data_IF_873244519197
#
_entry.id   IF_873244519197
#
_cell.length_a   1.000
_cell.length_b   1.000
_cell.length_c   1.000
_cell.angle_alpha   90.00
_cell.angle_beta   90.00
_cell.angle_gamma   90.00
#
_symmetry.space_group_name_H-M   'P 1'
#
loop_
_entity.id
_entity.type
_entity.pdbx_description
1 polymer ?
#
# COMPACT_ATOMS: atom_id res chain seq x y z
N UNK A 1 -22.02 5.74 -6.51
CA UNK A 1 -20.41 6.61 -6.06
C UNK A 1 -20.67 6.28 -4.33
N UNK A 2 -19.40 6.33 -4.00
CA UNK A 2 -19.00 6.12 -2.40
C UNK A 2 -19.57 7.64 -2.01
N UNK A 3 -20.07 7.83 -0.79
CA UNK A 3 -20.43 9.00 -0.21
C UNK A 3 -19.00 9.85 0.44
N UNK A 4 -19.26 11.17 0.49
CA UNK A 4 -17.98 11.34 0.55
C UNK A 4 -17.59 11.29 1.86
N UNK A 5 -18.43 10.99 2.68
CA UNK A 5 -17.43 10.66 4.26
C UNK A 5 -17.16 9.69 4.15
N UNK A 6 -17.72 8.70 3.54
CA UNK A 6 -16.88 6.72 3.41
C UNK A 6 -15.82 7.29 2.62
N UNK A 7 -15.93 8.14 1.72
CA UNK A 7 -14.13 8.20 1.11
C UNK A 7 -13.36 9.18 2.21
N UNK A 8 -13.33 9.94 2.41
CA UNK A 8 -12.86 10.91 3.73
C UNK A 8 -12.26 9.29 5.08
N UNK A 9 -13.25 8.68 5.35
CA UNK A 9 -13.04 7.44 6.56
C UNK A 9 -11.95 6.64 5.72
N UNK A 10 -11.95 6.21 4.59
CA UNK A 10 -11.47 5.52 3.80
C UNK A 10 -9.89 5.62 3.80
N UNK A 11 -9.94 6.92 3.44
CA UNK A 11 -8.75 8.22 2.98
C UNK A 11 -7.78 7.68 4.12
N UNK A 12 -8.49 8.33 5.26
CA UNK A 12 -8.08 8.25 6.90
C UNK A 12 -7.19 7.01 7.26
N UNK A 13 -7.95 5.93 7.09
CA UNK A 13 -8.10 4.52 7.44
C UNK A 13 -6.75 4.07 7.19
N UNK A 14 -6.42 4.34 5.19
CA UNK A 14 -5.47 4.02 4.53
C UNK A 14 -3.74 4.77 5.15
N UNK A 15 -4.05 5.87 5.30
CA UNK A 15 -2.74 6.63 5.93
C UNK A 15 -2.44 6.64 7.07
N UNK A 16 -3.26 5.78 8.00
CA UNK A 16 -3.08 5.85 9.18
C UNK A 16 -2.33 3.97 9.68
N UNK A 17 -3.14 3.20 8.49
CA UNK A 17 -2.25 1.98 7.71
C UNK A 17 -0.51 2.01 7.61
N UNK A 18 -0.12 2.95 7.34
CA UNK A 18 1.04 3.32 6.76
C UNK A 18 0.83 3.33 5.00
N UNK A 19 -0.67 3.40 4.52
CA UNK A 19 -0.74 3.31 3.23
C UNK A 19 -1.00 4.80 2.75
N UNK A 20 -0.54 5.15 1.77
CA UNK A 20 -1.07 5.71 0.55
C UNK A 20 -1.68 5.46 -0.30
N UNK A 21 -2.75 6.10 -1.03
CA UNK A 21 -3.80 5.76 -2.17
C UNK A 21 -4.49 7.40 -3.04
N UNK A 22 -4.50 6.58 -4.32
CA UNK A 22 -4.87 7.94 -5.18
C UNK A 22 -6.25 8.44 -4.96
N UNK A 23 -7.07 8.86 -5.45
CA UNK A 23 -8.50 9.23 -5.58
C UNK A 23 -9.22 8.05 -5.96
N UNK A 24 -8.83 7.65 -6.98
CA UNK A 24 -9.50 6.46 -7.79
C UNK A 24 -9.55 5.37 -6.82
N UNK A 25 -8.15 4.69 -5.87
CA UNK A 25 -7.82 3.59 -5.10
C UNK A 25 -8.80 3.95 -4.11
N UNK A 26 -9.18 5.18 -3.40
CA UNK A 26 -9.97 5.50 -1.91
C UNK A 26 -11.12 5.43 -2.94
N UNK A 27 -11.81 5.30 -3.56
CA UNK A 27 -12.70 5.51 -4.05
C UNK A 27 -13.49 4.21 -4.28
N UNK A 28 -12.54 3.28 -5.13
CA UNK A 28 -12.73 1.88 -5.25
C UNK A 28 -12.88 1.29 -4.02
N UNK A 29 -11.87 1.18 -2.90
CA UNK A 29 -11.68 0.45 -1.75
C UNK A 29 -13.09 0.97 -0.87
N UNK A 30 -13.45 2.04 -1.09
CA UNK A 30 -15.04 3.48 0.01
C UNK A 30 -16.00 2.02 -0.58
N UNK A 31 -16.29 1.68 -2.27
CA UNK A 31 -16.95 1.27 -2.23
C UNK A 31 -17.05 -0.39 -2.06
N UNK A 32 -16.02 -0.88 -1.79
CA UNK A 32 -15.91 -2.00 -1.49
C UNK A 32 -16.15 -2.16 0.13
N UNK A 33 -16.07 -1.08 1.02
CA UNK A 33 -16.50 -1.14 2.30
C UNK A 33 -15.56 -1.16 3.05
N UNK A 34 -15.66 -0.36 4.30
CA UNK A 34 -14.44 -0.06 5.15
C UNK A 34 -14.25 -1.50 5.98
N UNK A 35 -14.98 -2.54 6.38
CA UNK A 35 -14.55 -3.81 7.06
C UNK A 35 -13.97 -4.89 6.50
N UNK A 36 -13.96 -4.81 5.10
CA UNK A 36 -13.63 -5.86 4.03
C UNK A 36 -12.24 -5.35 3.59
N UNK A 37 -11.98 -3.74 3.82
CA UNK A 37 -11.06 -3.48 3.70
C UNK A 37 -10.01 -3.37 4.91
N UNK A 38 -10.22 -3.01 5.83
CA UNK A 38 -9.54 -4.05 7.45
C UNK A 38 -9.21 -5.07 7.53
N UNK A 39 -10.04 -6.03 6.89
CA UNK A 39 -9.41 -7.48 6.86
C UNK A 39 -8.63 -7.79 6.01
N UNK A 40 -8.24 -7.05 4.70
CA UNK A 40 -7.21 -7.22 3.73
C UNK A 40 -6.05 -6.62 4.32
N UNK A 41 -5.74 -5.61 4.84
CA UNK A 41 -4.80 -4.64 5.44
C UNK A 41 -4.41 -5.79 6.67
N UNK A 42 -5.31 -6.61 7.62
CA UNK A 42 -4.73 -7.45 8.54
C UNK A 42 -3.80 -8.59 8.20
N UNK A 43 -4.68 -8.92 6.50
CA UNK A 43 -3.94 -9.80 6.54
C UNK A 43 -3.02 -10.25 5.17
N UNK A 44 -1.21 -9.44 5.31
CA UNK A 44 -0.60 -9.27 4.36
C UNK A 44 -0.20 -10.57 3.27
N UNK A 45 -0.54 -11.63 4.21
CA UNK A 45 -0.26 -13.00 3.10
C UNK A 45 -1.58 -13.80 1.82
N UNK A 46 -2.74 -12.80 2.47
CA UNK A 46 -3.27 -12.90 0.97
C UNK A 46 -3.29 -12.35 0.09
N UNK A 47 -1.98 -10.94 -0.08
CA UNK A 47 -2.19 -10.02 -1.31
C UNK A 47 -0.79 -11.06 -1.83
N UNK A 48 -1.04 -10.25 -3.70
CA UNK A 48 -0.04 -11.21 -4.46
C UNK A 48 1.45 -10.90 -4.20
N UNK A 49 2.50 -11.83 -4.11
CA UNK A 49 3.49 -11.56 -3.60
C UNK A 49 4.34 -10.43 -4.82
N UNK A 50 5.20 -10.22 -3.97
CA UNK A 50 5.90 -8.55 -5.15
C UNK A 50 6.64 -9.37 -6.22
N UNK A 51 6.29 -8.16 -7.50
CA UNK A 51 7.03 -8.74 -8.81
C UNK A 51 8.42 -8.19 -8.61
N UNK A 52 9.54 -9.05 -8.05
CA UNK A 52 10.31 -8.76 -8.32
C UNK A 52 11.25 -8.21 -9.49
N UNK A 53 10.78 -8.49 -10.52
CA UNK A 53 11.32 -7.41 -11.52
C UNK A 53 11.16 -6.22 -11.57
N UNK A 54 9.97 -5.66 -11.46
CA UNK A 54 9.35 -4.06 -10.89
C UNK A 54 10.12 -3.52 -9.62
N UNK A 55 10.61 -4.45 -8.42
CA UNK A 55 11.09 -4.17 -7.68
C UNK A 55 12.35 -3.43 -7.79
N UNK A 56 13.13 -4.81 -8.78
CA UNK A 56 14.57 -4.44 -8.45
C UNK A 56 14.68 -3.17 -9.71
N UNK A 57 14.04 -3.08 -10.85
CA UNK A 57 13.78 -1.65 -11.54
C UNK A 57 13.71 -0.22 -10.65
N UNK A 58 13.14 -0.33 -9.72
CA UNK A 58 12.70 0.44 -8.89
C UNK A 58 13.89 0.97 -7.59
N UNK A 59 14.04 -0.11 -7.02
CA UNK A 59 15.55 -0.24 -5.39
C UNK A 59 15.74 -1.71 -6.48
N UNK A 60 16.99 -1.02 -6.73
CA UNK A 60 18.03 -2.07 -7.16
C UNK A 60 18.97 -2.68 -5.91
N UNK A 61 18.88 -1.81 -5.36
CA UNK A 61 19.81 -2.58 -3.96
C UNK A 61 18.95 -3.48 -3.27
N UNK A 62 17.83 -3.64 -3.34
CA UNK A 62 17.10 -4.68 -2.53
C UNK A 62 18.20 -6.05 -2.88
N UNK A 63 18.86 -6.39 -3.52
CA UNK A 63 19.74 -8.25 -3.72
C UNK A 63 20.59 -7.57 -2.99
N UNK A 64 21.19 -6.35 -2.03
CA UNK A 64 22.28 -6.04 -1.07
C UNK A 64 22.03 -6.66 0.00
N UNK A 65 22.83 -7.66 0.19
CA UNK A 65 22.80 -7.50 2.45
C UNK A 65 22.96 -6.30 3.18
N UNK A 66 21.67 -5.83 3.48
CA UNK A 66 21.79 -4.49 4.16
C UNK A 66 21.69 -3.19 3.34
N UNK A 67 21.11 -3.19 1.75
CA UNK A 67 20.58 -2.04 1.45
C UNK A 67 21.44 -1.43 0.83
N UNK A 68 21.45 -0.23 0.61
CA UNK A 68 22.67 0.51 0.10
C UNK A 68 23.68 0.97 0.84
N UNK A 69 24.82 0.33 0.86
CA UNK A 69 26.09 0.50 1.30
C UNK A 69 26.14 2.60 1.85
N UNK A 70 26.75 2.62 2.76
CA UNK A 70 26.67 3.90 2.67
C UNK A 70 27.80 4.42 2.03
N UNK A 71 27.67 5.64 1.51
CA UNK A 71 28.49 6.22 0.55
C UNK A 71 30.46 6.30 1.48
N UNK A 72 31.51 5.71 1.18
CA UNK A 72 32.22 5.89 1.72
C UNK A 72 32.78 6.93 2.67
N UNK A 73 33.35 7.00 3.66
CA UNK A 73 33.64 8.30 4.27
C UNK A 73 34.87 8.69 3.81
#
# INVERSE_FOLDING_TARGET
MANKDDIGLMAHLLRRAGFGAGRDEIEARAAKGYDATVEELLNPEAQPPVDHYTLLRHQPSALLPGGVPPMGN
#
